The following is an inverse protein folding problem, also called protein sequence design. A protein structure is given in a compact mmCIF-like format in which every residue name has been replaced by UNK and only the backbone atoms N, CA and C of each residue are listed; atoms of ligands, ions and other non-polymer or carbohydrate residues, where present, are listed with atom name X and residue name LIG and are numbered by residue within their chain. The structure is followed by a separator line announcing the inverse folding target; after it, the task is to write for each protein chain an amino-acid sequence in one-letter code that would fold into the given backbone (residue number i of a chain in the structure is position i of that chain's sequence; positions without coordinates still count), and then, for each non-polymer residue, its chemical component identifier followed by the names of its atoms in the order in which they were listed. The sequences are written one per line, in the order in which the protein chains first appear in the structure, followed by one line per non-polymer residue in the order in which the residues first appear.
data_IF_379028831175
#
_entry.id   IF_379028831175
#
_cell.length_a   1.000
_cell.length_b   1.000
_cell.length_c   1.000
_cell.angle_alpha   90.00
_cell.angle_beta   90.00
_cell.angle_gamma   90.00
#
_symmetry.space_group_name_H-M   'P 1'
#
loop_
_entity.id
_entity.type
_entity.pdbx_description
1 polymer ?
#
# COMPACT_ATOMS: atom_id res chain seq x y z
N UNK A 1 10.44 49.49 -11.34
CA UNK A 1 10.76 48.37 -10.62
C UNK A 1 9.80 48.24 -9.31
N UNK A 2 9.04 46.65 -9.78
CA UNK A 2 8.33 46.29 -8.76
C UNK A 2 9.34 45.11 -8.13
N UNK A 3 9.57 45.03 -6.67
CA UNK A 3 9.82 44.16 -5.84
C UNK A 3 9.41 43.51 -5.08
N UNK A 4 9.84 41.60 -4.89
CA UNK A 4 8.88 40.88 -4.15
C UNK A 4 9.56 41.03 -2.71
N UNK A 5 8.95 42.17 -1.76
CA UNK A 5 9.53 43.01 -0.35
C UNK A 5 9.55 41.31 0.37
N UNK A 6 8.64 40.24 0.40
CA UNK A 6 7.95 39.22 0.74
C UNK A 6 9.41 38.17 0.12
N UNK A 7 10.11 38.14 -0.45
CA UNK A 7 10.95 37.17 -1.09
C UNK A 7 12.06 36.56 -0.36
N UNK A 8 11.93 35.65 -0.13
CA UNK A 8 12.88 34.59 0.98
C UNK A 8 13.03 33.53 0.74
N UNK A 9 14.72 32.74 0.98
CA UNK A 9 14.96 31.65 0.50
C UNK A 9 15.41 31.54 -1.06
N UNK A 10 16.04 32.42 -1.57
CA UNK A 10 16.39 32.64 -2.73
C UNK A 10 17.57 31.64 -3.11
N UNK A 11 17.48 30.55 -3.41
CA UNK A 11 18.08 29.28 -3.94
C UNK A 11 18.46 29.03 -5.59
N UNK A 12 19.87 28.22 -5.90
CA UNK A 12 19.81 27.60 -7.38
C UNK A 12 19.31 26.28 -7.33
N UNK A 13 18.44 25.92 -7.83
CA UNK A 13 18.25 24.98 -8.25
C UNK A 13 19.29 23.80 -9.12
N UNK A 14 20.08 22.74 -7.94
CA UNK A 14 20.97 21.88 -8.74
C UNK A 14 20.15 20.79 -9.40
N UNK A 15 19.88 20.99 -11.28
CA UNK A 15 19.74 19.40 -11.92
C UNK A 15 20.91 18.17 -11.61
N UNK A 16 20.43 16.82 -11.50
CA UNK A 16 21.59 16.36 -11.03
C UNK A 16 21.86 15.49 -13.01
N UNK A 17 21.14 16.20 -13.76
CA UNK A 17 21.88 15.88 -15.14
C UNK A 17 22.15 17.04 -15.37
N UNK A 18 23.07 17.60 -16.27
CA UNK A 18 23.71 18.85 -16.78
C UNK A 18 22.53 19.58 -17.85
N UNK A 19 21.67 20.32 -17.06
CA UNK A 19 20.74 21.13 -17.99
C UNK A 19 21.31 22.70 -17.08
N UNK A 20 21.71 22.93 -18.19
CA UNK A 20 22.27 24.36 -18.74
C UNK A 20 21.79 26.08 -18.39
N UNK A 21 20.67 25.13 -17.06
CA UNK A 21 19.65 26.36 -16.93
C UNK A 21 19.83 26.62 -15.44
N UNK A 22 19.78 28.15 -15.57
CA UNK A 22 19.94 28.95 -13.90
C UNK A 22 18.87 28.78 -13.42
N UNK A 23 17.98 27.85 -12.86
CA UNK A 23 16.77 28.03 -12.41
C UNK A 23 17.09 28.05 -11.02
N UNK A 24 16.20 29.44 -10.79
CA UNK A 24 15.89 29.63 -9.30
C UNK A 24 14.80 29.37 -8.57
N UNK A 25 14.62 29.33 -7.19
CA UNK A 25 13.61 28.84 -6.48
C UNK A 25 13.25 29.79 -5.66
N UNK A 26 12.80 30.25 -4.85
CA UNK A 26 12.83 31.44 -3.79
C UNK A 26 11.17 31.19 -3.43
N UNK A 27 10.81 31.49 -2.06
CA UNK A 27 9.55 31.58 -1.32
C UNK A 27 8.77 32.97 -1.34
N UNK A 28 7.66 33.02 -1.08
CA UNK A 28 6.68 34.62 -1.25
C UNK A 28 6.01 34.10 0.14
N UNK A 29 6.11 35.13 1.30
CA UNK A 29 4.92 34.67 1.91
C UNK A 29 4.26 35.23 2.15
N UNK A 30 3.62 36.68 1.30
CA UNK A 30 2.88 37.03 0.89
C UNK A 30 2.33 36.58 -0.39
N UNK A 31 0.44 35.87 -0.17
CA UNK A 31 0.25 35.60 -1.44
C UNK A 31 -0.31 36.70 -2.36
N UNK A 32 -0.55 38.02 -2.12
CA UNK A 32 -0.73 39.18 -3.45
C UNK A 32 0.25 39.25 -3.74
N UNK A 33 1.57 39.57 -3.48
CA UNK A 33 2.86 39.29 -3.85
C UNK A 33 3.12 38.23 -4.67
N UNK A 34 2.61 37.04 -4.22
CA UNK A 34 2.95 35.70 -5.22
C UNK A 34 2.18 36.32 -6.50
N UNK A 35 1.07 36.55 -6.46
CA UNK A 35 -0.02 36.43 -7.62
C UNK A 35 0.39 37.64 -8.62
N UNK A 36 0.83 38.47 -7.79
CA UNK A 36 1.64 39.76 -8.60
C UNK A 36 3.14 39.56 -9.18
N UNK A 37 3.32 38.54 -8.98
CA UNK A 37 4.65 38.60 -9.49
C UNK A 37 4.57 37.48 -10.86
N UNK A 38 4.10 36.39 -10.35
CA UNK A 38 3.18 35.63 -11.54
C UNK A 38 2.13 36.63 -12.83
N UNK A 39 1.22 37.21 -12.03
CA UNK A 39 1.43 38.34 -13.20
C UNK A 39 2.13 39.09 -14.32
N UNK A 40 3.49 39.47 -13.52
CA UNK A 40 4.23 39.63 -14.27
C UNK A 40 5.32 39.44 -15.05
N UNK A 41 5.28 37.63 -14.98
CA UNK A 41 5.64 36.94 -15.50
C UNK A 41 7.27 36.81 -15.71
N UNK A 42 7.65 37.66 -15.32
CA UNK A 42 9.53 37.80 -15.23
C UNK A 42 9.88 38.40 -14.14
N UNK A 43 11.35 38.41 -13.59
CA UNK A 43 11.79 38.83 -12.46
C UNK A 43 13.36 39.05 -13.26
N UNK A 44 13.69 40.20 -12.39
CA UNK A 44 15.64 40.35 -12.92
C UNK A 44 16.15 39.75 -11.39
N UNK A 45 16.93 38.90 -11.28
CA UNK A 45 18.29 38.51 -10.69
C UNK A 45 19.43 38.87 -11.26
N UNK A 46 20.36 39.65 -10.51
CA UNK A 46 21.40 40.38 -11.15
C UNK A 46 20.83 41.14 -11.88
N UNK A 47 22.25 40.32 -13.32
CA UNK A 47 22.16 41.31 -14.52
C UNK A 47 21.35 40.79 -15.60
N UNK A 48 20.71 39.39 -14.92
CA UNK A 48 19.37 38.57 -15.49
C UNK A 48 18.14 38.62 -15.87
N UNK A 49 17.32 38.78 -17.13
CA UNK A 49 15.83 38.39 -16.78
C UNK A 49 15.38 37.19 -16.78
N UNK A 50 14.51 36.56 -15.76
CA UNK A 50 14.24 35.35 -15.52
C UNK A 50 12.77 35.06 -15.85
N UNK A 51 11.89 34.42 -16.28
CA UNK A 51 10.94 34.13 -16.26
C UNK A 51 10.48 33.32 -14.49
N UNK A 52 9.00 33.83 -14.29
CA UNK A 52 8.45 33.42 -13.57
C UNK A 52 7.64 32.62 -13.64
N UNK A 53 8.01 31.15 -13.13
CA UNK A 53 6.91 30.12 -13.48
C UNK A 53 5.72 29.98 -11.44
N UNK A 54 4.81 29.50 -11.41
CA UNK A 54 4.30 28.90 -10.37
C UNK A 54 5.51 27.46 -9.88
N UNK A 55 6.49 27.54 -8.74
CA UNK A 55 7.07 26.33 -8.31
C UNK A 55 5.89 25.30 -7.64
N UNK A 56 5.47 24.04 -8.38
CA UNK A 56 4.76 23.02 -7.84
C UNK A 56 5.18 22.63 -6.96
N UNK A 57 5.54 22.11 -6.00
CA UNK A 57 6.89 20.93 -5.02
C UNK A 57 5.95 19.79 -5.50
N UNK A 58 6.88 19.16 -5.74
CA UNK A 58 6.35 18.22 -6.92
C UNK A 58 6.22 16.64 -5.69
N UNK A 59 4.54 16.75 -5.35
CA UNK A 59 4.22 15.74 -5.10
C UNK A 59 4.91 14.43 -5.76
N UNK A 60 5.85 13.29 -4.81
CA UNK A 60 6.41 12.84 -5.41
C UNK A 60 5.47 11.53 -5.81
N UNK A 61 5.20 11.52 -6.96
CA UNK A 61 4.81 10.63 -7.65
C UNK A 61 5.28 9.31 -7.01
N UNK A 62 4.76 8.13 -6.71
CA UNK A 62 4.80 7.38 -5.85
C UNK A 62 4.91 6.05 -7.53
N UNK A 63 5.98 5.82 -8.41
CA UNK A 63 5.94 5.05 -9.28
C UNK A 63 6.70 3.54 -8.91
N UNK A 64 6.37 2.60 -10.24
CA UNK A 64 7.33 1.67 -9.62
C UNK A 64 8.20 1.74 -10.69
N UNK A 65 9.64 1.51 -10.17
CA UNK A 65 10.95 1.40 -10.83
C UNK A 65 11.23 -0.72 -12.08
N UNK A 66 9.67 -1.33 -11.11
CA UNK A 66 10.15 -2.22 -12.38
C UNK A 66 9.02 -2.32 -13.51
N UNK A 67 8.10 -1.61 -13.31
CA UNK A 67 6.85 -1.76 -14.55
C UNK A 67 7.03 0.27 -15.23
N UNK A 68 7.05 0.79 -14.38
CA UNK A 68 7.58 2.53 -14.68
C UNK A 68 6.18 2.64 -14.83
N UNK A 69 4.69 2.02 -13.93
CA UNK A 69 3.39 2.36 -14.12
C UNK A 69 3.87 3.87 -12.48
N UNK A 70 2.55 4.75 -12.56
CA UNK A 70 2.09 5.19 -11.54
C UNK A 70 1.23 4.49 -10.55
N UNK A 71 0.80 4.76 -9.60
CA UNK A 71 -0.25 4.24 -8.66
C UNK A 71 0.71 3.26 -7.16
N UNK A 72 1.68 2.80 -7.58
CA UNK A 72 2.06 1.45 -6.78
C UNK A 72 3.58 1.74 -6.43
N UNK A 73 4.27 0.84 -5.47
CA UNK A 73 5.76 0.53 -5.06
C UNK A 73 6.14 -0.51 -5.80
N UNK A 74 7.09 -0.75 -5.87
CA UNK A 74 7.87 -1.39 -6.47
C UNK A 74 8.03 -3.47 -5.66
N UNK A 75 7.59 -3.26 -4.66
CA UNK A 75 7.58 -4.38 -4.11
C UNK A 75 5.80 -4.78 -3.65
N UNK A 76 5.02 -3.82 -4.63
CA UNK A 76 3.73 -4.21 -4.44
C UNK A 76 3.62 -4.89 -5.91
N UNK A 77 4.66 -4.79 -6.95
CA UNK A 77 4.49 -5.03 -8.18
C UNK A 77 4.53 -6.58 -8.67
N UNK A 78 3.67 -6.81 -9.01
CA UNK A 78 3.14 -8.56 -9.75
C UNK A 78 3.54 -7.93 -11.18
N UNK A 79 4.16 -7.10 -11.77
CA UNK A 79 4.71 -7.36 -13.59
C UNK A 79 5.97 -7.89 -13.54
N UNK A 80 6.47 -8.19 -14.59
CA UNK A 80 7.39 -8.47 -15.11
C UNK A 80 8.39 -7.23 -14.62
N UNK A 81 9.69 -7.10 -14.99
CA UNK A 81 10.52 -5.50 -15.28
C UNK A 81 10.89 -5.49 -16.29
N UNK A 82 10.60 -4.04 -16.52
CA UNK A 82 10.70 -3.41 -18.12
C UNK A 82 11.74 -2.59 -18.18
N UNK A 83 12.10 -2.16 -19.54
CA UNK A 83 13.63 -1.27 -19.70
C UNK A 83 12.31 -0.36 -19.30
N UNK A 84 13.55 0.75 -18.91
CA UNK A 84 12.93 2.14 -18.93
C UNK A 84 12.43 3.21 -19.83
N UNK A 85 13.63 2.77 -21.13
CA UNK A 85 13.63 3.39 -22.35
C UNK A 85 12.44 2.95 -23.04
N UNK A 86 12.04 1.77 -23.71
CA UNK A 86 11.59 0.72 -24.33
C UNK A 86 10.42 -0.11 -23.99
N UNK A 87 10.30 0.20 -22.70
CA UNK A 87 9.32 -0.62 -21.80
C UNK A 87 8.92 -2.02 -22.03
N UNK A 88 10.12 -2.94 -22.74
CA UNK A 88 10.24 -4.21 -23.18
C UNK A 88 10.63 -4.69 -21.62
N UNK A 89 10.17 -5.86 -21.55
CA UNK A 89 10.38 -7.10 -20.58
C UNK A 89 12.07 -7.47 -20.34
N UNK A 90 12.29 -7.32 -19.50
CA UNK A 90 13.97 -7.97 -18.75
C UNK A 90 13.59 -8.94 -18.39
N UNK A 91 13.95 -10.00 -19.17
CA UNK A 91 14.52 -11.53 -18.80
C UNK A 91 15.61 -11.75 -18.05
N UNK A 92 15.91 -12.12 -17.43
CA UNK A 92 17.13 -12.73 -16.87
C UNK A 92 18.05 -13.56 -17.82
N UNK A 93 17.14 -14.09 -18.71
CA UNK A 93 18.16 -15.04 -19.39
C UNK A 93 18.80 -14.69 -20.65
N UNK A 94 18.03 -13.25 -20.92
CA UNK A 94 18.36 -13.02 -22.40
C UNK A 94 19.03 -11.65 -22.19
N UNK A 95 20.00 -11.18 -22.49
CA UNK A 95 20.62 -9.76 -22.69
C UNK A 95 19.54 -8.63 -23.46
N UNK A 96 18.86 -7.86 -22.51
CA UNK A 96 17.96 -6.88 -23.07
C UNK A 96 18.81 -6.06 -23.77
N UNK A 97 18.65 -5.54 -25.64
CA UNK A 97 19.22 -4.61 -26.37
C UNK A 97 18.01 -3.97 -26.78
N UNK A 98 18.20 -2.24 -26.45
CA UNK A 98 17.41 -1.21 -26.25
C UNK A 98 17.53 -0.76 -27.05
N UNK A 99 16.52 -0.72 -28.18
CA UNK A 99 16.46 0.10 -29.39
C UNK A 99 16.53 1.73 -29.08
N UNK A 100 16.29 2.11 -27.78
CA UNK A 100 16.39 3.38 -27.65
C UNK A 100 15.28 3.84 -27.84
N UNK A 101 14.41 3.57 -28.58
CA UNK A 101 12.80 4.42 -28.76
C UNK A 101 11.89 4.36 -27.11
N UNK A 102 12.15 5.65 -26.59
CA UNK A 102 11.01 5.81 -25.27
C UNK A 102 9.82 5.52 -25.80
N UNK A 103 9.58 5.15 -25.20
CA UNK A 103 7.86 4.41 -24.67
C UNK A 103 7.50 5.23 -23.17
N UNK A 104 6.16 5.50 -23.28
CA UNK A 104 6.02 5.89 -22.13
C UNK A 104 4.75 5.14 -21.21
N UNK A 105 4.81 4.09 -20.09
CA UNK A 105 3.94 3.40 -19.49
C UNK A 105 2.98 3.11 -18.88
N UNK A 106 2.48 5.17 -19.09
CA UNK A 106 1.33 5.46 -18.75
C UNK A 106 0.48 5.34 -20.03
N UNK A 107 0.58 6.33 -21.35
CA UNK A 107 0.25 6.55 -22.45
C UNK A 107 0.75 5.83 -23.48
N UNK A 108 1.72 5.04 -23.39
CA UNK A 108 2.03 4.48 -24.66
C UNK A 108 2.46 5.24 -25.73
N UNK A 109 2.85 6.49 -25.59
CA UNK A 109 3.28 7.68 -26.42
C UNK A 109 4.62 7.43 -26.74
N UNK A 110 5.44 8.29 -27.39
CA UNK A 110 6.54 8.47 -27.97
C UNK A 110 7.73 9.09 -26.96
N UNK A 111 7.65 9.24 -25.26
CA UNK A 111 8.29 9.58 -24.66
C UNK A 111 8.43 9.12 -23.04
N UNK A 112 9.04 9.44 -22.60
CA UNK A 112 9.71 8.85 -21.21
C UNK A 112 8.53 8.50 -20.59
N UNK A 113 8.21 7.66 -19.17
CA UNK A 113 7.54 7.30 -18.60
C UNK A 113 6.84 8.63 -17.51
N UNK A 114 7.76 9.19 -17.20
CA UNK A 114 7.98 10.29 -16.30
C UNK A 114 8.42 11.71 -16.67
N UNK A 115 8.15 11.87 -18.12
CA UNK A 115 7.81 13.14 -18.80
C UNK A 115 6.63 13.85 -18.31
N UNK A 116 6.83 15.46 -18.10
CA UNK A 116 6.69 15.85 -18.38
C UNK A 116 5.24 16.52 -19.28
N UNK A 117 5.21 15.95 -20.51
CA UNK A 117 5.09 16.32 -21.63
C UNK A 117 3.61 14.94 -21.49
N UNK A 118 3.60 13.99 -20.70
CA UNK A 118 2.31 13.21 -20.64
C UNK A 118 1.66 13.63 -19.94
N UNK A 119 0.32 13.54 -20.39
CA UNK A 119 -1.03 14.42 -20.38
C UNK A 119 -1.65 13.23 -19.11
N UNK A 120 -1.46 11.79 -19.33
CA UNK A 120 -1.96 11.48 -18.11
C UNK A 120 -1.10 11.74 -16.99
N UNK A 121 0.04 11.83 -16.91
CA UNK A 121 0.93 12.32 -15.35
C UNK A 121 0.80 13.34 -15.09
N UNK A 122 0.14 14.75 -15.88
CA UNK A 122 -0.19 15.97 -15.72
C UNK A 122 -1.58 15.95 -14.75
N UNK A 123 -2.60 15.42 -15.82
CA UNK A 123 -3.71 15.00 -14.93
C UNK A 123 -3.67 14.26 -13.54
N UNK A 124 -2.81 13.53 -13.13
CA UNK A 124 -2.57 12.46 -11.96
C UNK A 124 -2.25 13.63 -10.98
N UNK A 125 -1.13 14.37 -11.31
CA UNK A 125 -0.66 15.43 -10.41
C UNK A 125 -1.75 16.56 -9.76
N UNK A 126 -2.00 16.64 -11.14
CA UNK A 126 -3.36 17.94 -11.20
C UNK A 126 -4.61 17.56 -9.72
N UNK A 127 -4.89 15.93 -9.80
CA UNK A 127 -5.67 15.27 -8.95
C UNK A 127 -5.22 15.02 -7.82
N UNK A 128 -3.65 14.64 -7.70
CA UNK A 128 -3.21 14.95 -6.50
C UNK A 128 -3.32 15.78 -5.48
N UNK A 129 -3.02 17.07 -6.49
CA UNK A 129 -2.87 17.71 -5.63
C UNK A 129 -4.27 18.57 -5.23
N UNK A 130 -5.21 18.05 -6.01
CA UNK A 130 -6.50 18.44 -5.47
C UNK A 130 -6.67 17.78 -4.16
N UNK A 131 -6.77 16.56 -4.12
CA UNK A 131 -6.93 15.39 -2.81
C UNK A 131 -6.27 15.57 -1.75
N UNK A 132 -4.99 16.70 -2.02
CA UNK A 132 -3.98 17.40 -1.06
C UNK A 132 -4.64 18.65 0.09
N UNK A 133 -5.36 19.15 -1.00
CA UNK A 133 -6.00 20.30 -0.55
C UNK A 133 -7.20 20.07 0.26
N UNK A 134 -8.29 18.67 -0.61
CA UNK A 134 -9.18 18.51 0.34
C UNK A 134 -9.10 18.03 1.47
N UNK A 135 -7.69 17.41 1.84
CA UNK A 135 -7.37 16.72 2.79
C UNK A 135 -7.14 17.58 4.11
N UNK A 136 -6.12 18.22 3.36
CA UNK A 136 -5.66 19.83 4.83
C UNK A 136 -6.72 20.08 4.93
N UNK A 137 -8.05 20.28 4.16
CA UNK A 137 -9.41 21.28 4.29
C UNK A 137 -10.44 20.43 5.44
N UNK A 138 -10.63 19.57 5.06
CA UNK A 138 -11.02 18.64 6.08
C UNK A 138 -9.81 17.80 7.95
N UNK A 139 -9.34 18.62 7.47
CA UNK A 139 -8.18 18.39 8.87
C UNK A 139 -7.34 17.10 8.80
N UNK A 140 -7.29 16.18 8.22
CA UNK A 140 -6.75 14.67 7.55
C UNK A 140 -5.34 15.15 7.31
N UNK A 141 -4.57 16.20 6.47
CA UNK A 141 -3.45 16.57 6.81
C UNK A 141 -2.95 17.88 7.43
N UNK A 142 -2.08 18.14 8.42
CA UNK A 142 -1.85 19.56 8.58
C UNK A 142 -0.74 19.90 7.72
N UNK A 143 -0.90 21.08 6.90
CA UNK A 143 0.63 21.73 6.20
C UNK A 143 1.43 22.46 7.52
N UNK A 144 2.38 21.86 7.29
CA UNK A 144 3.75 22.49 8.34
C UNK A 144 3.87 23.89 8.16
N UNK A 145 3.67 24.83 8.89
CA UNK A 145 3.66 26.10 8.85
C UNK A 145 5.25 26.38 8.66
N UNK A 146 5.45 27.40 7.22
CA UNK A 146 6.73 27.72 7.41
C UNK A 146 8.09 27.89 8.42
N UNK A 147 7.27 27.99 9.51
CA UNK A 147 8.16 28.58 11.00
C UNK A 147 8.63 27.28 11.94
N UNK A 148 8.17 26.19 11.67
CA UNK A 148 8.96 25.29 12.01
C UNK A 148 10.29 24.77 11.61
N UNK A 149 11.21 25.58 11.63
CA UNK A 149 12.62 25.35 11.41
C UNK A 149 12.75 24.00 11.69
N UNK A 150 13.46 23.30 10.66
CA UNK A 150 13.92 21.90 11.23
C UNK A 150 14.86 22.46 12.32
N UNK A 151 15.01 21.72 13.36
CA UNK A 151 15.80 22.23 14.18
C UNK A 151 17.79 22.40 13.78
N UNK A 152 17.81 23.52 14.11
CA UNK A 152 19.22 23.98 13.74
C UNK A 152 20.49 22.67 13.64
N UNK A 153 21.19 21.89 12.42
CA UNK A 153 21.30 21.06 12.94
C UNK A 153 22.84 21.41 13.23
N UNK A 154 23.01 21.25 14.55
CA UNK A 154 24.27 21.29 14.96
C UNK A 154 25.25 20.16 15.33
N UNK A 155 26.06 20.48 14.38
CA UNK A 155 27.00 19.61 13.93
C UNK A 155 27.74 18.56 15.24
N UNK A 156 27.20 18.23 15.75
CA UNK A 156 28.34 17.39 16.90
C UNK A 156 28.79 16.27 15.97
N UNK A 157 30.37 16.85 16.43
CA UNK A 157 31.38 15.71 16.00
C UNK A 157 31.38 14.55 16.05
N UNK A 158 30.64 14.30 17.65
CA UNK A 158 30.16 12.76 18.17
C UNK A 158 29.82 12.18 17.26
N UNK A 159 28.37 13.20 16.90
CA UNK A 159 27.14 11.76 16.06
C UNK A 159 27.71 11.07 14.64
N UNK A 160 29.37 11.70 14.32
CA UNK A 160 30.05 10.94 12.99
C UNK A 160 31.23 10.63 13.63
N UNK A 161 31.43 9.13 13.89
CA UNK A 161 32.43 8.39 14.41
C UNK A 161 32.80 8.35 13.03
N UNK A 162 34.68 8.77 13.33
CA UNK A 162 35.73 9.13 12.41
C UNK A 162 35.70 7.82 11.70
N UNK A 163 35.85 7.90 10.16
CA UNK A 163 35.41 6.69 9.18
C UNK A 163 37.10 6.08 9.41
N UNK A 164 37.21 5.32 10.29
CA UNK A 164 38.66 4.62 10.75
C UNK A 164 38.95 4.09 8.74
N UNK A 165 39.76 4.70 8.16
CA UNK A 165 40.50 4.13 7.25
C UNK A 165 41.15 3.28 6.62
N UNK A 166 40.23 1.94 7.18
CA UNK A 166 40.35 0.56 7.22
C UNK A 166 39.20 -0.07 6.69
N UNK A 167 38.63 -0.71 5.78
CA UNK A 167 39.75 -1.87 5.19
C UNK A 167 39.88 -1.58 3.59
N UNK A 168 41.02 -1.32 2.73
CA UNK A 168 41.10 -1.42 1.19
C UNK A 168 40.55 -3.22 0.75
N UNK A 169 39.13 -3.19 0.78
CA UNK A 169 38.53 -4.16 0.17
C UNK A 169 38.84 -4.46 -1.49
N UNK A 170 39.60 -4.11 -1.97
CA UNK A 170 40.04 -4.17 -3.43
C UNK A 170 40.82 -5.91 -3.66
N UNK A 171 40.72 -6.53 -2.72
CA UNK A 171 41.44 -7.77 -3.15
C UNK A 171 40.60 -9.30 -3.03
N UNK A 172 39.03 -9.03 -2.36
CA UNK A 172 38.20 -9.88 -2.55
C UNK A 172 38.40 -10.54 -4.18
N UNK A 173 38.55 -11.15 -5.06
CA UNK A 173 38.72 -12.07 -6.21
C UNK A 173 37.44 -12.94 -6.41
N UNK A 174 36.19 -12.97 -6.05
CA UNK A 174 35.35 -14.04 -6.10
C UNK A 174 35.69 -14.93 -7.64
N UNK A 175 36.54 -16.16 -6.58
CA UNK A 175 37.27 -17.28 -7.42
C UNK A 175 35.94 -18.25 -7.20
N UNK A 176 34.69 -18.41 -8.41
CA UNK A 176 34.16 -19.32 -8.30
C UNK A 176 34.39 -20.12 -9.57
N UNK A 177 35.69 -21.18 -9.29
CA UNK A 177 35.87 -22.19 -10.12
C UNK A 177 35.28 -23.39 -9.48
N UNK A 178 34.28 -23.85 -9.88
CA UNK A 178 33.36 -25.52 -10.11
C UNK A 178 33.88 -26.23 -11.16
N UNK A 179 34.07 -27.58 -10.77
CA UNK A 179 35.30 -28.56 -10.82
C UNK A 179 33.83 -29.20 -11.89
N UNK A 180 34.17 -29.29 -13.53
CA UNK A 180 33.15 -30.28 -14.33
C UNK A 180 33.51 -31.35 -14.63
N UNK A 181 32.77 -32.35 -13.69
CA UNK A 181 32.74 -33.40 -14.10
C UNK A 181 32.10 -33.88 -14.77
N UNK A 182 32.32 -34.28 -15.91
CA UNK A 182 31.87 -34.88 -17.35
C UNK A 182 31.25 -36.43 -16.43
N UNK A 183 30.14 -36.89 -16.44
CA UNK A 183 29.04 -38.12 -15.88
C UNK A 183 28.72 -38.43 -17.19
N UNK A 184 28.82 -39.58 -17.84
CA UNK A 184 28.14 -39.83 -19.20
C UNK A 184 26.75 -40.51 -18.48
N UNK A 185 25.57 -40.14 -18.81
CA UNK A 185 24.62 -40.38 -18.65
C UNK A 185 23.34 -40.51 -19.65
N UNK A 186 23.16 -41.72 -19.97
CA UNK A 186 21.72 -42.43 -20.49
C UNK A 186 21.09 -43.77 -19.72
N UNK A 187 21.18 -43.94 -19.02
CA UNK A 187 20.71 -45.23 -18.91
C UNK A 187 19.93 -44.98 -17.22
N UNK A 188 20.39 -43.68 -16.41
CA UNK A 188 19.96 -43.93 -15.01
C UNK A 188 19.04 -43.21 -14.89
N UNK A 189 18.02 -42.74 -15.77
CA UNK A 189 17.35 -41.66 -15.85
C UNK A 189 16.09 -41.44 -15.01
N UNK A 190 15.12 -42.92 -15.89
CA UNK A 190 14.48 -43.12 -15.37
C UNK A 190 13.72 -43.51 -13.98
N UNK A 191 14.55 -44.26 -12.84
CA UNK A 191 14.07 -44.99 -12.02
C UNK A 191 14.22 -44.07 -10.45
N UNK A 192 15.85 -43.08 -11.10
CA UNK A 192 15.76 -41.67 -9.94
C UNK A 192 14.51 -40.73 -9.72
N UNK A 193 13.84 -40.55 -10.97
CA UNK A 193 12.60 -39.58 -11.02
C UNK A 193 11.44 -39.57 -10.17
N UNK A 194 11.31 -40.88 -9.88
CA UNK A 194 10.18 -41.09 -9.24
C UNK A 194 9.79 -41.07 -7.23
N UNK A 195 10.92 -41.53 -7.10
CA UNK A 195 11.31 -41.50 -5.95
C UNK A 195 11.84 -40.32 -5.00
N UNK A 196 12.13 -39.40 -6.20
CA UNK A 196 12.49 -37.93 -5.79
C UNK A 196 10.87 -37.01 -5.58
N UNK A 197 10.88 -36.88 -6.65
CA UNK A 197 8.80 -36.74 -7.14
C UNK A 197 8.33 -36.99 -5.93
N UNK A 198 8.13 -38.67 -5.08
CA UNK A 198 7.64 -38.87 -4.10
C UNK A 198 7.82 -38.45 -2.61
N UNK A 199 9.31 -37.89 -2.91
CA UNK A 199 9.99 -37.44 -1.68
C UNK A 199 9.48 -35.73 -1.54
N UNK A 200 9.61 -35.34 -2.43
CA UNK A 200 9.39 -33.49 -3.07
C UNK A 200 7.33 -33.52 -2.69
N UNK A 201 6.76 -34.45 -2.92
CA UNK A 201 5.63 -34.12 -2.47
C UNK A 201 5.13 -34.61 -1.00
N UNK A 202 5.70 -35.54 -0.58
CA UNK A 202 5.64 -35.26 0.79
C UNK A 202 6.05 -34.43 2.08
N UNK A 203 7.15 -33.97 1.30
CA UNK A 203 7.49 -32.87 1.94
C UNK A 203 6.44 -31.61 2.00
N UNK A 204 6.56 -31.87 0.68
CA UNK A 204 5.12 -30.68 0.21
C UNK A 204 4.20 -30.70 1.02
N UNK A 205 3.44 -31.70 1.26
CA UNK A 205 2.14 -32.09 2.00
C UNK A 205 2.30 -31.66 3.93
N UNK A 206 3.75 -32.07 3.83
CA UNK A 206 3.99 -31.67 5.32
C UNK A 206 3.90 -30.17 4.99
N UNK A 207 4.44 -29.36 4.67
CA UNK A 207 4.77 -27.80 4.86
C UNK A 207 3.50 -27.26 4.71
N UNK A 208 2.47 -27.86 3.79
CA UNK A 208 1.15 -27.33 3.71
C UNK A 208 -0.13 -28.00 5.25
N UNK A 209 0.33 -28.56 5.98
CA UNK A 209 -0.60 -28.87 6.87
C UNK A 209 0.17 -28.22 8.04
N UNK A 210 1.92 -27.85 8.39
CA UNK A 210 2.53 -26.99 9.17
C UNK A 210 1.86 -25.63 8.83
N UNK A 211 1.96 -25.20 7.89
CA UNK A 211 1.25 -24.06 7.75
C UNK A 211 -0.30 -23.52 8.21
N UNK A 212 -1.13 -24.75 7.94
CA UNK A 212 -2.49 -24.73 7.80
C UNK A 212 -2.77 -24.89 9.48
N UNK A 213 -1.45 -25.15 10.34
CA UNK A 213 -1.69 -25.23 11.79
C UNK A 213 -1.07 -23.73 12.73
N UNK A 214 -0.17 -23.40 11.56
CA UNK A 214 0.30 -21.77 12.28
C UNK A 214 -0.90 -20.82 11.64
N UNK A 215 -1.69 -21.34 10.76
CA UNK A 215 -2.82 -19.95 10.50
C UNK A 215 -3.69 -20.38 11.32
N UNK A 216 -4.45 -21.65 11.86
CA UNK A 216 -5.15 -21.55 12.99
C UNK A 216 -4.59 -21.18 14.22
N UNK A 217 -3.16 -21.19 14.41
CA UNK A 217 -2.84 -20.95 15.55
C UNK A 217 -2.70 -19.34 15.61
N UNK A 218 -2.54 -18.37 14.38
CA UNK A 218 -2.63 -17.21 14.36
C UNK A 218 -4.43 -16.69 14.89
N UNK A 219 -4.96 -17.07 13.98
CA UNK A 219 -6.71 -16.81 14.24
C UNK A 219 -6.98 -16.94 15.70
N UNK A 220 -6.85 -17.77 16.37
CA UNK A 220 -7.07 -17.97 17.47
C UNK A 220 -6.50 -17.00 18.63
N UNK A 221 -5.49 -16.65 18.65
CA UNK A 221 -4.52 -15.86 19.03
C UNK A 221 -5.36 -14.15 18.79
N UNK A 222 -5.57 -13.93 17.47
CA UNK A 222 -6.05 -12.58 17.46
C UNK A 222 -7.76 -12.56 17.62
N UNK A 223 -8.25 -13.65 17.56
CA UNK A 223 -9.62 -13.97 18.27
C UNK A 223 -9.67 -13.51 19.84
N UNK A 224 -8.38 -13.97 20.59
CA UNK A 224 -8.74 -14.24 21.88
C UNK A 224 -7.78 -12.59 22.64
N UNK A 225 -7.76 -12.38 21.62
CA UNK A 225 -7.19 -10.92 21.54
C UNK A 225 -8.21 -9.77 21.63
N UNK A 226 -8.80 -9.86 20.56
CA UNK A 226 -9.69 -9.53 20.04
C UNK A 226 -11.13 -9.18 21.28
N UNK A 227 -11.41 -10.84 21.85
CA UNK A 227 -12.15 -10.87 23.16
C UNK A 227 -11.49 -9.96 24.06
N UNK A 228 -10.25 -10.26 24.44
CA UNK A 228 -9.90 -9.28 25.94
C UNK A 228 -10.07 -8.01 25.67
N UNK A 229 -9.45 -7.42 24.70
CA UNK A 229 -10.29 -6.26 24.30
C UNK A 229 -11.27 -5.55 24.78
N UNK A 230 -12.32 -6.72 23.48
CA UNK A 230 -13.78 -6.17 24.32
C UNK A 230 -13.95 -6.39 25.80
N UNK A 231 -13.38 -7.40 27.05
CA UNK A 231 -13.74 -7.60 28.20
C UNK A 231 -13.31 -6.70 28.61
N UNK A 232 -12.35 -5.73 28.74
CA UNK A 232 -11.74 -5.08 29.10
C UNK A 232 -12.25 -3.56 29.25
N UNK A 233 -12.89 -3.34 28.11
CA UNK A 233 -13.81 -2.37 27.76
C UNK A 233 -14.81 -2.10 28.31
N UNK A 234 -15.14 -3.28 28.78
CA UNK A 234 -16.93 -3.26 29.17
C UNK A 234 -17.18 -3.97 30.35
N UNK A 235 -15.74 -4.23 31.08
CA UNK A 235 -15.25 -4.33 32.34
C UNK A 235 -15.33 -3.39 33.55
N UNK A 236 -13.91 -2.67 32.46
CA UNK A 236 -13.38 -1.06 33.25
C UNK A 236 -13.73 0.05 32.58
N UNK A 237 -13.97 0.15 31.45
CA UNK A 237 -14.23 2.01 30.83
C UNK A 237 -15.62 2.10 31.28
N UNK A 238 -16.48 1.62 30.90
CA UNK A 238 -18.25 1.43 30.73
C UNK A 238 -18.50 1.53 32.16
N UNK A 239 -18.09 1.11 33.24
CA UNK A 239 -18.20 1.47 34.35
C UNK A 239 -18.12 2.58 34.94
N UNK A 240 -16.33 2.72 34.67
CA UNK A 240 -15.86 4.50 34.90
C UNK A 240 -16.69 5.20 34.47
N UNK A 241 -17.25 5.40 32.70
CA UNK A 241 -17.65 6.31 32.22
C UNK A 241 -19.26 6.73 32.94
N UNK A 242 -19.80 5.89 33.80
CA UNK A 242 -21.32 5.70 34.25
C UNK A 242 -21.08 6.67 35.44
N UNK A 243 -20.12 6.83 35.86
CA UNK A 243 -19.99 7.00 37.49
C UNK A 243 -18.92 8.29 37.20
N UNK A 244 -18.04 8.62 36.19
CA UNK A 244 -17.20 9.76 36.32
C UNK A 244 -18.18 11.19 36.39
N UNK A 245 -17.51 11.94 37.21
CA UNK A 245 -18.29 13.41 37.12
C UNK A 245 -17.43 14.09 35.93
N UNK A 246 -18.49 15.21 35.71
CA UNK A 246 -18.02 16.02 34.66
C UNK A 246 -16.57 16.07 33.76
N UNK A 247 -15.86 16.16 34.78
CA UNK A 247 -14.68 16.87 34.34
C UNK A 247 -13.67 15.48 34.67
N UNK A 248 -14.18 14.38 34.99
CA UNK A 248 -13.18 13.18 34.47
C UNK A 248 -13.48 12.63 32.94
N UNK A 249 -14.74 12.98 32.53
CA UNK A 249 -15.25 12.40 31.42
C UNK A 249 -14.19 12.70 30.50
N UNK A 250 -13.74 14.12 30.40
CA UNK A 250 -12.86 14.47 29.42
C UNK A 250 -11.70 13.51 29.52
N UNK A 251 -11.20 12.96 30.93
CA UNK A 251 -10.00 12.23 30.16
C UNK A 251 -10.39 10.42 30.20
N UNK A 252 -11.43 10.48 30.35
CA UNK A 252 -11.57 8.93 29.79
C UNK A 252 -12.14 8.99 28.87
N UNK A 253 -12.49 10.00 27.66
CA UNK A 253 -12.40 9.82 26.37
C UNK A 253 -11.24 9.62 25.78
N UNK A 254 -10.11 9.76 26.07
CA UNK A 254 -8.46 9.35 26.01
C UNK A 254 -8.57 7.75 26.02
N UNK A 255 -9.07 7.07 27.35
CA UNK A 255 -9.21 6.36 26.99
C UNK A 255 -9.95 5.14 26.43
N UNK A 256 -11.15 5.72 25.96
CA UNK A 256 -11.86 5.34 24.99
C UNK A 256 -11.69 4.92 23.77
N UNK A 257 -10.56 6.22 23.07
CA UNK A 257 -9.91 6.16 22.13
C UNK A 257 -9.28 5.33 21.60
N UNK A 258 -7.98 4.98 22.84
CA UNK A 258 -7.10 4.31 23.23
C UNK A 258 -7.84 2.42 22.60
N UNK A 259 -8.88 2.26 23.30
CA UNK A 259 -9.53 0.95 23.40
C UNK A 259 -9.93 0.75 22.17
N UNK A 260 -10.45 1.89 21.49
CA UNK A 260 -10.98 1.95 19.84
C UNK A 260 -9.81 1.22 18.85
N UNK A 261 -8.95 2.51 19.03
CA UNK A 261 -7.59 1.77 18.03
C UNK A 261 -7.43 0.75 18.36
N UNK A 262 -7.02 -0.07 19.73
CA UNK A 262 -6.46 -1.20 19.82
C UNK A 262 -7.25 -2.47 19.58
N UNK A 263 -8.99 -2.26 19.36
CA UNK A 263 -9.78 -2.92 18.49
C UNK A 263 -10.19 -3.08 17.43
N UNK A 264 -9.79 -1.44 16.42
CA UNK A 264 -9.24 -1.29 15.26
C UNK A 264 -8.08 -2.24 14.37
N UNK A 265 -6.70 -2.38 15.27
CA UNK A 265 -5.55 -2.56 14.76
C UNK A 265 -5.87 -3.87 15.06
N UNK A 266 -6.71 -4.78 15.74
CA UNK A 266 -7.09 -6.25 16.12
C UNK A 266 -7.96 -6.95 14.86
N UNK A 267 -8.94 -5.80 14.68
CA UNK A 267 -9.81 -6.18 13.06
C UNK A 267 -9.21 -6.32 11.96
N UNK A 268 -7.83 -5.22 11.73
CA UNK A 268 -7.19 -4.86 10.81
C UNK A 268 -6.33 -6.37 10.51
N UNK A 269 -5.79 -6.85 11.74
CA UNK A 269 -5.51 -8.12 11.44
C UNK A 269 -6.17 -9.24 10.99
N UNK A 270 -7.14 -8.96 11.79
CA UNK A 270 -8.22 -10.49 10.91
C UNK A 270 -8.50 -10.10 9.60
N UNK A 271 -8.65 -8.79 9.20
CA UNK A 271 -9.23 -8.85 7.75
C UNK A 271 -7.73 -9.30 6.76
N UNK A 272 -7.01 -9.13 7.35
CA UNK A 272 -5.34 -8.90 6.28
C UNK A 272 -5.48 -10.03 6.42
N UNK A 273 -5.60 -11.36 7.53
CA UNK A 273 -5.57 -12.72 7.94
C UNK A 273 -6.57 -13.17 7.16
N UNK A 274 -7.61 -12.82 6.78
CA UNK A 274 -9.03 -13.46 5.99
C UNK A 274 -8.39 -13.30 4.81
N UNK A 275 -8.16 -11.69 4.12
CA UNK A 275 -7.29 -12.13 2.50
C UNK A 275 -6.23 -12.95 2.07
N UNK A 276 -5.45 -13.18 2.85
CA UNK A 276 -4.51 -14.07 3.03
C UNK A 276 -4.51 -15.50 2.61
N UNK A 277 -6.33 -15.73 3.40
CA UNK A 277 -6.55 -17.08 3.36
C UNK A 277 -7.43 -16.95 1.81
N UNK A 278 -7.72 -16.26 1.46
CA UNK A 278 -8.64 -16.17 0.26
C UNK A 278 -7.82 -16.25 -0.87
N UNK A 279 -6.29 -15.48 -0.85
CA UNK A 279 -5.10 -16.15 -1.76
C UNK A 279 -4.33 -17.24 -1.92
N UNK A 280 -4.13 -17.85 -0.68
CA UNK A 280 -4.17 -19.37 -0.26
C UNK A 280 -5.14 -20.12 -0.85
N UNK A 281 -6.27 -19.91 -0.85
CA UNK A 281 -6.96 -20.91 -1.31
C UNK A 281 -6.89 -20.58 -2.90
N UNK A 282 -7.06 -19.81 -3.19
CA UNK A 282 -6.59 -19.86 -5.42
C UNK A 282 -5.58 -20.37 -5.66
N UNK A 283 -4.47 -19.84 -4.49
CA UNK A 283 -2.94 -20.86 -5.48
C UNK A 283 -3.35 -22.25 -5.18
N UNK A 284 -4.18 -22.84 -4.02
CA UNK A 284 -4.86 -24.10 -4.45
C UNK A 284 -5.43 -24.45 -4.82
N UNK A 285 -6.26 -23.76 -4.83
CA UNK A 285 -7.17 -24.18 -6.55
C UNK A 285 -6.26 -24.28 -7.78
N UNK A 286 -5.56 -23.31 -7.90
CA UNK A 286 -4.64 -23.22 -9.13
C UNK A 286 -3.74 -24.55 -8.97
N UNK A 287 -3.16 -25.31 -7.95
CA UNK A 287 -2.24 -26.17 -7.61
C UNK A 287 -2.75 -27.21 -8.53
N UNK A 288 -3.98 -27.70 -7.60
CA UNK A 288 -4.98 -28.83 -7.81
C UNK A 288 -5.23 -28.80 -9.50
N UNK A 289 -5.66 -27.56 -9.66
CA UNK A 289 -6.07 -27.91 -11.69
C UNK A 289 -4.76 -28.30 -11.93
N UNK A 290 -3.52 -27.54 -11.92
CA UNK A 290 -2.56 -27.97 -12.23
C UNK A 290 -2.06 -29.78 -12.57
N UNK A 291 -2.30 -30.41 -11.39
CA UNK A 291 -2.30 -31.41 -11.22
C UNK A 291 -3.49 -32.81 -11.62
N UNK A 292 -4.56 -32.33 -11.44
CA UNK A 292 -5.56 -32.92 -12.43
C UNK A 292 -5.76 -32.87 -13.72
N UNK A 293 -4.92 -31.73 -14.61
CA UNK A 293 -4.96 -32.00 -15.82
C UNK A 293 -3.85 -33.17 -16.44
N UNK A 294 -3.26 -33.61 -15.59
CA UNK A 294 -1.92 -34.15 -15.56
C UNK A 294 -2.70 -35.90 -15.71
N UNK A 295 -3.55 -36.38 -15.21
CA UNK A 295 -4.68 -37.56 -14.76
C UNK A 295 -6.23 -37.59 -15.07
N UNK A 296 -6.17 -37.75 -16.49
CA UNK A 296 -8.01 -37.85 -16.91
C UNK A 296 -7.50 -39.52 -16.79
N UNK A 297 -8.41 -40.09 -15.78
CA UNK A 297 -9.21 -41.31 -15.84
C UNK A 297 -10.49 -41.22 -14.55
N UNK A 298 -11.94 -41.70 -14.80
CA UNK A 298 -12.63 -42.21 -13.97
C UNK A 298 -13.21 -41.15 -12.55
N UNK A 299 -14.22 -40.65 -12.27
CA UNK A 299 -15.04 -40.34 -11.77
C UNK A 299 -15.18 -40.82 -10.56
N UNK A 300 -16.12 -39.64 -9.46
CA UNK A 300 -17.31 -39.49 -8.57
C UNK A 300 -17.20 -38.28 -8.47
N UNK A 301 -18.41 -37.47 -8.28
CA UNK A 301 -18.81 -35.96 -8.03
C UNK A 301 -19.54 -35.97 -6.83
N UNK A 302 -19.11 -35.75 -5.58
CA UNK A 302 -19.77 -35.46 -4.41
C UNK A 302 -20.27 -34.47 -4.32
N UNK A 303 -21.16 -33.99 -4.28
CA UNK A 303 -22.32 -32.26 -4.08
C UNK A 303 -22.35 -32.12 -2.78
N UNK A 304 -21.37 -31.38 -2.33
CA UNK A 304 -22.00 -30.41 -1.04
C UNK A 304 -21.50 -28.96 -0.80
N UNK A 305 -23.02 -28.74 -0.94
CA UNK A 305 -23.73 -27.43 -1.06
C UNK A 305 -24.35 -26.93 -2.11
N UNK A 306 -25.68 -27.41 -2.02
CA UNK A 306 -26.81 -27.22 -2.78
C UNK A 306 -27.11 -25.89 -1.79
N UNK A 307 -27.03 -24.34 -2.40
CA UNK A 307 -27.11 -23.12 -2.26
C UNK A 307 -28.94 -22.71 -1.76
N UNK A 308 -29.38 -22.72 -0.77
CA UNK A 308 -31.10 -22.07 -0.83
C UNK A 308 -31.02 -20.58 -1.52
N UNK A 309 -31.17 -20.98 -2.76
CA UNK A 309 -31.16 -19.25 -3.75
C UNK A 309 -32.46 -18.15 -2.88
N UNK A 310 -33.15 -18.39 -2.12
CA UNK A 310 -34.08 -17.36 -1.77
C UNK A 310 -34.05 -17.10 -0.21
N UNK A 311 -33.39 -17.70 0.57
CA UNK A 311 -33.11 -17.43 2.37
C UNK A 311 -32.75 -15.69 2.27
N UNK A 312 -33.60 -15.42 3.11
CA UNK A 312 -33.64 -13.94 3.76
C UNK A 312 -31.99 -13.65 4.39
N UNK A 313 -30.97 -13.05 3.78
CA UNK A 313 -29.77 -12.72 4.63
C UNK A 313 -29.58 -12.82 5.91
N UNK A 314 -30.52 -12.41 7.10
CA UNK A 314 -31.13 -11.95 7.87
C UNK A 314 -30.84 -13.28 8.72
N UNK A 315 -31.63 -14.35 8.11
CA UNK A 315 -31.95 -15.45 8.77
C UNK A 315 -30.85 -16.78 8.40
N UNK A 316 -30.17 -16.61 7.17
CA UNK A 316 -28.93 -17.52 7.19
C UNK A 316 -28.30 -16.57 8.32
N UNK A 317 -27.88 -15.58 8.70
CA UNK A 317 -27.34 -14.93 9.08
C UNK A 317 -27.21 -15.28 10.77
N UNK A 318 -28.63 -15.60 11.18
CA UNK A 318 -28.87 -15.99 12.63
C UNK A 318 -29.10 -17.75 12.69
N UNK A 319 -29.12 -18.23 11.83
CA UNK A 319 -29.18 -19.69 11.67
C UNK A 319 -27.31 -19.99 11.89
N UNK A 320 -26.30 -19.06 11.12
CA UNK A 320 -24.77 -19.29 11.72
C UNK A 320 -24.68 -18.51 13.20
N UNK A 321 -25.34 -17.96 13.64
CA UNK A 321 -25.13 -17.77 15.13
C UNK A 321 -25.28 -19.03 15.53
N UNK A 322 -26.70 -19.60 15.39
CA UNK A 322 -26.95 -20.98 16.05
C UNK A 322 -25.70 -21.69 15.71
N UNK A 323 -25.27 -22.10 14.99
CA UNK A 323 -24.27 -22.89 14.42
C UNK A 323 -22.87 -22.96 15.36
N UNK A 324 -22.48 -21.46 15.82
CA UNK A 324 -20.93 -20.99 16.03
C UNK A 324 -21.48 -21.07 18.10
N UNK A 325 -22.86 -21.87 18.25
CA UNK A 325 -23.20 -21.94 20.01
C UNK A 325 -22.59 -20.33 20.52
N UNK A 326 -22.64 -19.27 20.39
CA UNK A 326 -22.88 -17.98 20.69
C UNK A 326 -23.40 -18.51 22.67
N UNK A 327 -22.82 -17.71 23.56
CA UNK A 327 -23.17 -17.33 24.98
C UNK A 327 -24.83 -16.71 24.72
N UNK A 328 -25.89 -16.93 25.56
CA UNK A 328 -27.12 -16.30 25.77
C UNK A 328 -27.29 -14.64 25.31
N UNK A 329 -26.27 -14.30 26.08
CA UNK A 329 -26.18 -12.71 26.17
C UNK A 329 -25.30 -12.11 25.05
N UNK A 330 -24.19 -13.26 24.52
CA UNK A 330 -23.51 -12.37 23.17
C UNK A 330 -24.52 -13.01 22.37
N UNK A 331 -25.25 -13.44 22.03
CA UNK A 331 -26.38 -13.78 21.05
C UNK A 331 -27.17 -12.84 21.01
N UNK A 332 -28.04 -12.62 21.92
CA UNK A 332 -28.44 -11.33 21.81
C UNK A 332 -28.36 -9.95 21.47
N UNK A 333 -27.18 -10.08 22.02
CA UNK A 333 -26.19 -8.38 21.82
C UNK A 333 -25.78 -8.80 19.92
N UNK A 334 -25.50 -9.76 19.41
CA UNK A 334 -25.33 -9.79 18.29
C UNK A 334 -26.29 -9.74 17.48
N UNK A 335 -27.56 -10.42 17.74
CA UNK A 335 -29.14 -10.11 17.30
C UNK A 335 -29.28 -8.74 17.00
N UNK A 336 -29.15 -8.17 18.62
CA UNK A 336 -29.96 -6.39 18.46
C UNK A 336 -29.37 -5.61 17.20
N UNK A 337 -27.45 -5.89 16.63
CA UNK A 337 -27.06 -5.71 15.90
C UNK A 337 -27.17 -5.92 14.37
N UNK A 338 -27.48 -7.45 14.25
CA UNK A 338 -28.10 -8.00 13.00
C UNK A 338 -29.65 -7.28 12.59
N UNK A 339 -30.60 -6.82 13.61
CA UNK A 339 -32.18 -6.78 13.73
C UNK A 339 -31.62 -4.56 13.10
N UNK A 340 -30.94 -4.03 13.67
CA UNK A 340 -30.69 -2.70 13.05
C UNK A 340 -30.07 -2.48 11.80
N UNK A 341 -28.98 -3.50 11.53
CA UNK A 341 -28.24 -3.33 10.49
C UNK A 341 -29.13 -3.87 9.06
N UNK A 342 -30.00 -5.09 9.15
CA UNK A 342 -30.92 -5.27 8.06
C UNK A 342 -32.44 -4.46 8.76
N UNK A 343 -32.30 -3.69 9.53
CA UNK A 343 -33.43 -2.66 9.84
C UNK A 343 -33.74 -2.10 8.51
N UNK A 344 -35.25 -1.44 8.10
CA UNK A 344 -35.42 -0.26 7.11
C UNK A 344 -34.91 0.82 7.34
N UNK A 345 -34.74 1.14 8.26
CA UNK A 345 -34.38 2.33 8.67
C UNK A 345 -31.89 2.62 8.21
N UNK A 346 -31.92 1.39 8.41
CA UNK A 346 -30.31 1.15 7.66
C UNK A 346 -30.00 1.36 6.34
N UNK A 347 -31.37 0.21 5.98
CA UNK A 347 -31.04 -0.06 4.73
C UNK A 347 -31.62 1.08 3.94
N UNK A 348 -32.14 1.73 4.00
CA UNK A 348 -33.24 3.44 3.47
C UNK A 348 -31.90 4.18 3.57
N UNK A 349 -31.27 4.07 4.38
CA UNK A 349 -29.59 5.05 4.98
C UNK A 349 -28.95 4.83 3.65
N UNK A 350 -28.69 3.15 3.56
CA UNK A 350 -27.63 2.91 2.52
C UNK A 350 -27.94 3.04 1.12
N UNK A 351 -29.46 2.65 0.79
CA UNK A 351 -29.86 2.99 -0.49
C UNK A 351 -29.93 4.18 -0.78
N UNK A 352 -30.14 5.02 0.05
CA UNK A 352 -30.25 7.01 -0.23
C UNK A 352 -28.79 7.58 -0.66
N UNK A 353 -28.19 7.14 -0.09
CA UNK A 353 -26.92 7.18 0.19
C UNK A 353 -25.96 6.93 -1.37
N UNK A 354 -26.57 5.45 -2.24
CA UNK A 354 -26.56 4.94 -3.39
C UNK A 354 -27.55 6.04 -4.20
N UNK A 355 -28.34 6.06 -4.39
CA UNK A 355 -29.03 7.31 -5.05
C UNK A 355 -28.76 8.36 -5.28
N UNK A 356 -28.13 8.50 -3.93
CA UNK A 356 -27.48 10.31 -3.97
C UNK A 356 -26.25 9.89 -4.39
N UNK A 357 -25.82 9.08 -4.89
CA UNK A 357 -24.19 9.07 -5.61
C UNK A 357 -24.51 8.90 -7.19
N UNK A 358 -25.50 8.90 -7.87
CA UNK A 358 -25.80 8.62 -8.99
C UNK A 358 -25.72 6.97 -9.42
N UNK A 359 -25.31 6.43 -8.61
CA UNK A 359 -24.47 5.15 -9.69
C UNK A 359 -25.47 4.00 -9.02
N UNK A 360 -26.54 2.84 -9.97
CA UNK A 360 -27.43 2.16 -9.93
C UNK A 360 -26.47 1.04 -9.92
N UNK A 361 -26.67 0.40 -8.77
CA UNK A 361 -25.60 -0.49 -8.23
C UNK A 361 -25.98 -2.12 -9.35
N UNK A 362 -25.14 -2.37 -10.20
CA UNK A 362 -25.66 -3.47 -11.30
C UNK A 362 -25.47 -5.01 -10.41
N UNK A 363 -26.01 -5.83 -10.55
CA UNK A 363 -26.14 -7.03 -9.69
C UNK A 363 -24.85 -7.48 -9.73
N UNK A 364 -23.93 -7.89 -9.23
CA UNK A 364 -22.57 -7.85 -8.50
C UNK A 364 -21.49 -7.12 -8.35
N UNK A 365 -21.83 -5.35 -8.21
CA UNK A 365 -20.61 -4.54 -7.85
C UNK A 365 -20.27 -4.76 -6.28
N UNK A 366 -19.05 -5.11 -6.34
CA UNK A 366 -18.40 -4.98 -4.70
C UNK A 366 -17.66 -3.36 -4.98
N UNK A 367 -18.09 -2.41 -4.58
CA UNK A 367 -17.01 -1.16 -4.15
C UNK A 367 -16.91 -1.63 -3.17
N UNK A 368 -14.89 -1.02 -2.85
CA UNK A 368 -14.39 -0.69 -1.83
C UNK A 368 -14.39 0.31 -1.03
N UNK A 369 -14.59 0.53 0.04
CA UNK A 369 -14.97 1.54 1.06
C UNK A 369 -13.30 2.17 0.61
N UNK A 370 -13.17 3.40 -0.17
CA UNK A 370 -12.07 3.70 -0.13
C UNK A 370 -11.50 4.63 1.47
N UNK A 371 -10.72 3.80 1.99
CA UNK A 371 -9.86 4.46 3.36
C UNK A 371 -8.51 4.60 2.33
N UNK A 372 -8.59 6.39 2.83
CA UNK A 372 -7.46 7.08 2.39
C UNK A 372 -6.51 6.27 3.10
N UNK A 373 -5.13 5.33 2.87
CA UNK A 373 -3.91 5.60 3.18
C UNK A 373 -2.83 6.11 2.55
N UNK A 374 -3.04 7.53 3.47
CA UNK A 374 -1.95 8.53 3.51
C UNK A 374 -0.72 7.43 4.47
N UNK A 375 0.37 7.61 3.47
CA UNK A 375 1.34 6.85 4.18
C UNK A 375 2.55 8.41 5.03
N UNK A 376 1.83 8.47 5.95
CA UNK A 376 3.07 9.56 6.70
C UNK A 376 3.83 8.75 7.47
N UNK A 377 4.73 8.42 6.73
CA UNK A 377 6.40 7.82 7.02
C UNK A 377 7.35 8.84 6.80
N UNK A 378 8.16 9.28 7.96
CA UNK A 378 9.28 10.41 7.56
C UNK A 378 10.28 9.97 6.69
N UNK A 379 11.65 10.29 6.91
CA UNK A 379 13.12 10.87 6.62
C UNK A 379 13.81 9.72 6.78
N UNK A 380 14.56 9.17 6.14
CA UNK A 380 15.28 8.10 5.63
C UNK A 380 15.07 6.81 5.32
N UNK A 381 15.68 6.71 3.70
CA UNK A 381 17.00 6.45 3.57
C UNK A 381 17.86 5.85 2.15
N UNK A 382 18.84 6.65 2.07
CA UNK A 382 18.96 6.24 0.98
C UNK A 382 19.66 5.36 0.10
N UNK A 383 18.82 5.02 -1.50
CA UNK A 383 19.27 3.58 -2.46
C UNK A 383 18.15 4.55 -3.18
N UNK A 384 19.26 4.82 -4.61
CA UNK A 384 20.29 4.19 -5.62
C UNK A 384 20.74 5.00 -6.20
N UNK A 385 21.85 4.81 -6.09
CA UNK A 385 23.39 4.85 -7.03
C UNK A 385 23.14 3.82 -7.93
N UNK A 386 23.59 3.70 -9.02
CA UNK A 386 23.52 3.12 -10.33
C UNK A 386 23.14 3.05 -11.25
#
# INVERSE_FOLDING_TARGET
QRTIASADRIKRIHYSYQRRTDDYRFDVKDYSEHNAALQLGRIAIGHSWLSITKFYPGNRLTYCTRCWRISHLRNTCNAESKCRICLENLNSDIPHTCRNEPKCAQCDGKHHSLDSQCQVLKEYKDQLTEDVEVAIQKGLLQRFSPQEKSPLFEHREQDFPPLTASDNHSNKKWNTALPRTTIESNNLRASYTDKTIESINDNLATLIDSNKRLENKLHQAVLADTINIMKDFMQYVIPASLTASRAERSSLVHVVNEYYNRLHIASSRLINGYQFNQLNHQVQLMSTSLITNTVQTDQQSVSIYKSTENANPRDEATHQLEIWNFSPKDRKLVLSLLYEWYSDRTLNAVVEQWENAGIAPSKNQKEYIKILCYNVEGWGTRALEA
#
